data_IF_996241905879
#
_entry.id   IF_996241905879
#
_cell.length_a   1.000
_cell.length_b   1.000
_cell.length_c   1.000
_cell.angle_alpha   90.00
_cell.angle_beta   90.00
_cell.angle_gamma   90.00
#
_symmetry.space_group_name_H-M   'P 1'
#
loop_
_entity.id
_entity.type
_entity.pdbx_description
1 polymer ?
#
# COMPACT_ATOMS: atom_id res chain seq x y z
N UNK A 1 67.15 -2.42 35.46
CA UNK A 1 67.72 -3.81 35.38
C UNK A 1 67.80 -2.91 33.88
N UNK A 2 68.54 -2.71 33.55
CA UNK A 2 69.43 -3.17 32.35
C UNK A 2 68.98 -3.30 30.96
N UNK A 3 68.73 -1.83 30.46
CA UNK A 3 69.63 -1.77 29.30
C UNK A 3 69.87 -2.89 27.49
N UNK A 4 69.35 -2.62 26.40
CA UNK A 4 70.24 -2.33 25.80
C UNK A 4 69.63 -1.80 24.44
N UNK A 5 70.67 -0.89 23.94
CA UNK A 5 69.95 -0.39 22.48
C UNK A 5 70.86 -1.20 21.79
N UNK A 6 70.42 -0.83 20.72
CA UNK A 6 71.27 -0.72 19.30
C UNK A 6 70.67 -0.89 18.00
N UNK A 7 71.67 0.35 17.69
CA UNK A 7 71.10 1.43 16.43
C UNK A 7 71.83 0.78 15.36
N UNK A 8 71.57 1.62 14.10
CA UNK A 8 72.12 1.43 12.58
C UNK A 8 71.52 0.65 11.67
N UNK A 9 71.26 0.62 10.94
CA UNK A 9 71.84 1.63 9.76
C UNK A 9 71.18 2.20 8.85
N UNK A 10 71.51 3.24 8.43
CA UNK A 10 70.85 4.18 7.12
C UNK A 10 71.89 3.29 5.77
N UNK A 11 70.66 3.98 4.81
CA UNK A 11 71.28 3.34 3.85
C UNK A 11 70.23 4.50 2.47
N UNK A 12 71.18 5.08 2.12
CA UNK A 12 70.94 6.40 1.31
C UNK A 12 71.02 5.82 -0.30
N UNK A 13 69.76 6.42 -1.31
CA UNK A 13 70.53 6.60 -3.01
C UNK A 13 69.41 5.81 -3.56
N UNK A 14 68.94 6.57 -4.85
CA UNK A 14 68.89 7.66 -5.50
C UNK A 14 67.84 8.38 -6.02
N UNK A 15 67.59 9.23 -6.82
CA UNK A 15 66.75 9.73 -7.45
C UNK A 15 66.54 8.52 -9.04
N UNK A 16 65.36 8.58 -9.42
CA UNK A 16 65.38 8.78 -11.04
C UNK A 16 64.24 9.36 -11.65
N UNK A 17 63.92 10.27 -12.06
CA UNK A 17 63.26 10.69 -13.30
C UNK A 17 61.64 10.30 -13.78
N UNK A 18 61.13 10.91 -13.84
CA UNK A 18 60.52 11.11 -14.67
C UNK A 18 59.24 11.15 -15.47
N UNK A 19 58.16 11.64 -15.53
CA UNK A 19 57.47 11.55 -16.56
C UNK A 19 56.20 10.96 -16.66
N UNK A 20 55.09 11.41 -16.75
CA UNK A 20 53.92 11.23 -17.81
C UNK A 20 52.60 11.43 -16.59
N UNK A 21 52.35 12.69 -16.73
CA UNK A 21 50.44 12.93 -16.53
C UNK A 21 49.84 12.44 -18.01
N UNK A 22 49.47 11.75 -17.39
CA UNK A 22 48.07 11.17 -18.31
C UNK A 22 47.21 11.21 -17.57
N UNK A 23 46.68 13.01 -18.23
CA UNK A 23 45.33 13.08 -17.98
C UNK A 23 44.35 12.51 -18.63
N UNK A 24 43.81 11.71 -17.89
CA UNK A 24 42.41 11.03 -18.31
C UNK A 24 41.54 11.61 -18.11
N UNK A 25 41.15 12.41 -18.72
CA UNK A 25 39.65 12.74 -19.19
C UNK A 25 38.75 12.01 -18.86
N UNK A 26 38.61 11.43 -17.85
CA UNK A 26 37.40 10.78 -18.21
C UNK A 26 35.94 11.42 -18.07
N UNK A 27 35.64 11.79 -19.63
CA UNK A 27 34.48 12.33 -20.32
C UNK A 27 33.16 11.29 -19.23
N UNK A 28 32.87 12.12 -17.65
CA UNK A 28 31.57 11.43 -17.73
C UNK A 28 30.44 12.28 -18.78
N UNK A 29 30.07 11.48 -19.60
CA UNK A 29 29.08 11.41 -20.22
C UNK A 29 27.92 11.37 -19.29
N UNK A 30 27.40 12.06 -18.20
CA UNK A 30 26.31 12.49 -17.84
C UNK A 30 24.97 12.18 -19.38
N UNK A 31 24.87 11.48 -19.40
CA UNK A 31 23.82 10.37 -20.13
C UNK A 31 22.46 11.05 -19.23
N UNK A 32 21.70 11.87 -19.43
CA UNK A 32 20.68 12.09 -19.00
C UNK A 32 19.87 10.49 -18.66
N UNK A 33 19.74 10.03 -18.12
CA UNK A 33 19.11 8.94 -17.40
C UNK A 33 17.51 9.33 -17.69
N UNK A 34 17.35 9.30 -18.88
CA UNK A 34 15.68 8.91 -19.25
C UNK A 34 14.89 7.88 -17.95
N UNK A 35 14.02 8.05 -17.55
CA UNK A 35 13.64 7.49 -16.57
C UNK A 35 12.89 6.25 -17.22
N UNK A 36 12.97 4.93 -17.46
CA UNK A 36 12.62 4.19 -18.12
C UNK A 36 11.04 4.20 -18.05
N UNK A 37 10.73 4.44 -19.41
CA UNK A 37 8.68 4.44 -18.92
C UNK A 37 8.28 3.02 -18.12
N UNK A 38 7.35 3.05 -17.32
CA UNK A 38 7.58 1.99 -16.50
C UNK A 38 6.37 1.06 -17.41
N UNK A 39 6.25 -0.28 -17.50
CA UNK A 39 4.98 -1.34 -18.15
C UNK A 39 3.94 -1.13 -16.99
N UNK A 40 2.89 -1.41 -17.83
CA UNK A 40 1.52 -1.44 -17.03
C UNK A 40 1.52 -2.50 -15.80
N UNK A 41 2.62 -3.20 -15.89
CA UNK A 41 2.43 -4.59 -14.97
C UNK A 41 3.14 -3.95 -13.57
N UNK A 42 4.45 -2.37 -13.74
CA UNK A 42 5.47 -2.13 -13.30
C UNK A 42 4.68 -0.83 -12.29
N UNK A 43 3.76 -0.14 -13.31
CA UNK A 43 2.51 0.29 -12.98
C UNK A 43 1.89 0.13 -11.93
N UNK A 44 1.08 -0.78 -12.49
CA UNK A 44 -0.03 -1.37 -11.47
C UNK A 44 0.69 -1.85 -9.70
N UNK A 45 2.37 -2.17 -9.87
CA UNK A 45 3.06 -2.72 -8.86
C UNK A 45 2.98 -1.45 -7.92
N UNK A 46 3.58 -0.31 -8.38
CA UNK A 46 3.77 1.36 -7.58
C UNK A 46 2.18 1.32 -7.21
N UNK A 47 1.08 1.46 -8.01
CA UNK A 47 -0.35 1.65 -7.15
C UNK A 47 -0.42 0.66 -5.85
N UNK A 48 -0.51 -0.21 -6.52
CA UNK A 48 -0.50 -1.44 -5.27
C UNK A 48 0.22 -0.96 -3.96
N UNK A 49 1.86 -0.47 -3.68
CA UNK A 49 2.35 -0.28 -2.45
C UNK A 49 1.68 0.84 -2.43
N UNK A 50 1.95 2.00 -3.12
CA UNK A 50 1.12 3.23 -2.47
C UNK A 50 0.16 3.07 -2.19
N UNK A 51 -0.74 2.77 -2.58
CA UNK A 51 -2.28 2.59 -2.03
C UNK A 51 -3.10 1.57 -1.18
N UNK A 52 -2.06 0.81 -1.15
CA UNK A 52 -2.55 -0.83 -0.27
C UNK A 52 -1.99 -0.85 0.69
N UNK A 53 -0.68 -0.67 0.46
CA UNK A 53 0.70 -0.41 1.47
C UNK A 53 0.86 0.56 2.27
N UNK A 54 0.47 1.40 1.21
CA UNK A 54 1.33 3.30 2.20
C UNK A 54 2.75 3.43 1.96
N UNK A 55 3.36 2.72 1.28
CA UNK A 55 4.51 2.96 0.86
C UNK A 55 5.18 3.97 0.29
N UNK A 56 5.63 4.79 1.12
CA UNK A 56 6.05 6.35 0.82
C UNK A 56 7.55 6.07 -0.49
N UNK A 57 8.27 5.50 -0.18
CA UNK A 57 8.93 4.77 -1.36
C UNK A 57 8.33 4.45 -2.70
N UNK A 58 7.28 3.38 -2.83
CA UNK A 58 6.49 3.53 -4.05
C UNK A 58 6.10 4.75 -4.67
N UNK A 59 5.23 5.59 -3.94
CA UNK A 59 5.04 6.69 -3.97
C UNK A 59 5.86 7.60 -4.70
N UNK A 60 7.23 7.49 -4.10
CA UNK A 60 8.00 8.77 -4.91
C UNK A 60 8.31 7.74 -5.83
N UNK A 61 8.86 6.88 -5.95
CA UNK A 61 8.75 5.78 -7.54
C UNK A 61 7.71 6.63 -8.63
N UNK A 62 6.78 6.26 -8.43
CA UNK A 62 5.44 6.91 -9.09
C UNK A 62 5.44 7.82 -9.64
N UNK A 63 5.60 9.16 -8.55
CA UNK A 63 6.17 10.57 -8.65
C UNK A 63 7.16 10.54 -10.21
N UNK A 64 8.13 10.05 -9.73
CA UNK A 64 9.66 9.86 -10.79
C UNK A 64 8.97 9.13 -11.78
N UNK A 65 8.37 8.48 -12.25
CA UNK A 65 7.49 8.25 -13.34
C UNK A 65 6.75 8.48 -13.83
N UNK A 66 6.17 9.61 -13.43
CA UNK A 66 4.94 10.22 -14.17
C UNK A 66 5.18 11.51 -14.47
N UNK A 67 6.19 12.37 -14.12
CA UNK A 67 6.66 13.37 -14.11
C UNK A 67 6.24 14.01 -15.37
N UNK A 68 7.00 12.74 -16.51
CA UNK A 68 6.61 13.53 -17.41
C UNK A 68 5.28 13.47 -18.55
N UNK A 69 4.58 12.68 -17.31
CA UNK A 69 3.10 12.74 -18.25
C UNK A 69 2.23 14.22 -17.22
N UNK A 70 3.03 14.53 -16.49
CA UNK A 70 1.99 15.75 -15.53
C UNK A 70 2.98 17.32 -15.53
N UNK A 71 4.18 17.29 -16.73
CA UNK A 71 4.51 18.40 -16.86
C UNK A 71 5.51 18.50 -16.18
N UNK A 72 5.99 18.03 -15.31
CA UNK A 72 7.32 17.57 -14.44
C UNK A 72 6.93 18.23 -13.43
N UNK A 73 5.59 17.97 -12.84
CA UNK A 73 4.86 17.58 -11.19
C UNK A 73 4.68 16.11 -11.10
N UNK A 74 4.64 16.13 -9.55
CA UNK A 74 4.64 15.77 -8.91
C UNK A 74 3.20 15.02 -8.81
N UNK A 75 2.35 13.56 -9.34
CA UNK A 75 1.14 13.53 -9.21
C UNK A 75 0.40 13.18 -8.52
N UNK A 76 1.41 12.80 -7.29
CA UNK A 76 1.12 12.65 -5.25
C UNK A 76 2.04 13.19 -4.56
N UNK A 77 1.17 14.29 -3.65
CA UNK A 77 2.06 14.25 -2.49
C UNK A 77 2.19 13.22 -1.52
N UNK A 78 3.72 13.17 -1.61
CA UNK A 78 4.47 12.08 -0.79
C UNK A 78 4.46 12.57 0.31
N UNK A 79 4.45 13.21 0.75
CA UNK A 79 4.64 13.81 2.17
C UNK A 79 2.75 13.72 2.77
N UNK A 80 1.80 13.49 2.21
CA UNK A 80 0.58 13.25 2.74
C UNK A 80 0.72 11.68 2.92
N UNK A 81 1.07 10.79 2.32
CA UNK A 81 1.06 9.09 1.98
C UNK A 81 0.72 8.54 3.76
N UNK A 82 2.42 9.42 4.88
CA UNK A 82 1.63 8.29 6.21
C UNK A 82 0.56 9.15 6.80
N UNK A 83 0.05 10.24 6.64
CA UNK A 83 -1.24 10.71 6.85
C UNK A 83 -2.35 10.61 6.39
N UNK A 84 -2.63 9.86 5.28
CA UNK A 84 -3.83 9.42 4.51
C UNK A 84 -4.34 8.58 5.08
N UNK A 85 -3.55 7.58 5.52
CA UNK A 85 -4.34 6.46 6.39
C UNK A 85 -5.06 7.49 7.47
N UNK A 86 -4.62 8.16 7.88
CA UNK A 86 -5.07 8.68 9.35
C UNK A 86 -6.59 9.80 9.07
N UNK A 87 -5.94 10.48 7.92
CA UNK A 87 -7.66 11.03 7.43
C UNK A 87 -8.37 10.27 7.19
N UNK A 88 -8.18 8.96 6.24
CA UNK A 88 -9.35 8.35 6.10
C UNK A 88 -10.14 7.28 7.32
N UNK A 89 -8.96 7.32 8.48
CA UNK A 89 -9.38 6.54 9.48
C UNK A 89 -10.61 7.40 10.00
N UNK A 90 -10.04 8.57 10.09
CA UNK A 90 -11.12 9.88 10.78
C UNK A 90 -12.37 9.95 10.26
N UNK A 91 -12.62 10.16 8.84
CA UNK A 91 -13.03 10.15 8.00
C UNK A 91 -14.22 8.96 8.16
N UNK A 92 -14.10 7.79 8.23
CA UNK A 92 -14.74 6.64 8.49
C UNK A 92 -15.58 6.73 9.75
N UNK A 93 -14.48 6.57 10.91
CA UNK A 93 -15.41 6.97 12.11
C UNK A 93 -16.04 8.31 12.14
N UNK A 94 -15.66 9.01 11.35
CA UNK A 94 -17.29 10.29 11.42
C UNK A 94 -17.99 10.34 11.07
N UNK A 95 -18.21 8.89 9.54
CA UNK A 95 -19.50 8.49 8.86
C UNK A 95 -20.14 7.21 9.40
N UNK A 96 -19.44 6.57 10.03
CA UNK A 96 -20.28 5.78 11.02
C UNK A 96 -20.64 6.10 12.02
N UNK A 97 -20.21 6.89 12.75
CA UNK A 97 -21.10 7.29 13.98
C UNK A 97 -21.99 8.46 13.68
N UNK A 98 -21.51 8.99 12.64
CA UNK A 98 -22.92 9.76 12.10
C UNK A 98 -24.39 9.57 11.88
N UNK A 99 -24.08 8.11 11.47
CA UNK A 99 -25.37 6.92 11.59
C UNK A 99 -25.95 6.50 12.85
N UNK A 100 -25.03 6.65 13.79
CA UNK A 100 -25.57 6.09 15.00
C UNK A 100 -26.62 6.93 15.83
N UNK A 101 -27.50 6.80 17.05
CA UNK A 101 -27.97 7.67 17.92
C UNK A 101 -26.78 8.55 18.55
N UNK A 102 -27.06 9.64 18.92
CA UNK A 102 -26.07 10.52 19.63
C UNK A 102 -25.34 10.13 20.53
N UNK A 103 -26.53 9.75 21.88
CA UNK A 103 -26.34 9.05 23.55
C UNK A 103 -25.41 7.81 23.01
N UNK A 104 -25.15 7.02 22.28
CA UNK A 104 -23.93 5.77 21.43
C UNK A 104 -22.82 6.26 21.29
N UNK A 105 -22.37 7.49 20.41
CA UNK A 105 -21.59 7.88 20.14
C UNK A 105 -20.30 7.52 20.47
N UNK A 106 -20.39 8.31 21.69
CA UNK A 106 -19.11 8.23 22.59
C UNK A 106 -18.61 6.89 23.12
N UNK A 107 -19.37 5.78 23.47
CA UNK A 107 -19.30 5.16 23.49
C UNK A 107 -18.66 3.59 22.57
N UNK A 108 -18.83 4.14 21.54
CA UNK A 108 -18.76 3.66 20.19
C UNK A 108 -17.29 3.94 19.32
N UNK A 109 -16.96 5.06 19.50
CA UNK A 109 -15.66 5.66 18.98
C UNK A 109 -14.40 4.64 19.17
N UNK A 110 -14.40 4.51 20.16
CA UNK A 110 -12.84 3.98 20.70
C UNK A 110 -13.09 2.26 19.82
N UNK A 111 -14.08 1.74 19.97
CA UNK A 111 -13.96 0.75 19.77
C UNK A 111 -13.78 0.16 18.34
N UNK A 112 -14.92 1.47 17.80
CA UNK A 112 -14.93 1.46 16.09
C UNK A 112 -13.48 2.13 15.60
N UNK A 113 -12.70 2.64 16.21
CA UNK A 113 -11.42 3.33 15.61
C UNK A 113 -10.46 2.15 16.17
N UNK A 114 -10.32 1.38 17.04
CA UNK A 114 -9.57 0.23 16.93
C UNK A 114 -10.10 -0.62 15.54
N UNK A 115 -10.83 -1.12 15.46
CA UNK A 115 -11.66 -2.06 14.43
C UNK A 115 -10.76 -1.26 12.81
N UNK A 116 -10.88 -0.47 12.64
CA UNK A 116 -10.47 0.64 11.39
C UNK A 116 -8.82 0.41 11.60
N UNK A 117 -8.18 0.97 12.49
CA UNK A 117 -7.15 0.83 12.56
C UNK A 117 -6.89 -0.94 12.17
N UNK A 118 -6.97 -1.75 12.97
CA UNK A 118 -6.81 -3.21 12.62
C UNK A 118 -6.92 -3.87 11.24
N UNK A 119 -7.73 -3.18 10.98
CA UNK A 119 -8.11 -3.15 9.24
C UNK A 119 -7.44 -2.55 8.40
N UNK A 120 -6.83 -1.06 8.48
CA UNK A 120 -5.94 -0.71 7.89
C UNK A 120 -4.74 -1.54 8.13
N UNK A 121 -4.10 -1.75 8.68
CA UNK A 121 -2.82 -2.81 9.14
C UNK A 121 -2.79 -4.25 8.41
N UNK A 122 -3.58 -4.51 8.65
CA UNK A 122 -3.87 -6.05 7.74
C UNK A 122 -4.25 -5.54 6.08
N UNK A 123 -4.41 -4.10 5.57
CA UNK A 123 -3.78 -3.83 3.96
C UNK A 123 -3.10 -3.70 3.80
N UNK A 124 -2.00 -2.64 4.88
CA UNK A 124 -0.37 -2.56 5.18
C UNK A 124 0.36 -3.62 5.15
N UNK A 125 -0.16 -4.77 5.38
CA UNK A 125 0.69 -6.63 5.55
C UNK A 125 0.13 -7.07 3.94
N UNK A 126 -0.92 -6.64 3.34
CA UNK A 126 -1.15 -7.64 2.08
C UNK A 126 0.26 -7.59 1.46
N UNK A 127 0.10 -8.72 0.33
CA UNK A 127 1.32 -8.91 -0.33
C UNK A 127 0.91 -9.06 -1.61
N UNK A 128 1.10 -7.68 -2.68
CA UNK A 128 0.81 -7.81 -3.74
C UNK A 128 1.18 -7.59 -4.93
N UNK A 129 1.11 -8.15 -6.17
CA UNK A 129 1.65 -7.94 -6.83
C UNK A 129 0.87 -7.85 -8.60
N UNK A 130 1.64 -7.70 -9.46
CA UNK A 130 0.79 -7.42 -10.75
C UNK A 130 1.40 -9.07 -11.42
N UNK A 131 0.44 -9.36 -12.02
CA UNK A 131 0.99 -10.99 -12.53
C UNK A 131 0.44 -10.93 -14.45
N UNK A 132 0.40 -10.01 -15.01
CA UNK A 132 0.44 -10.05 -16.24
C UNK A 132 -0.50 -8.88 -16.76
N UNK A 133 -0.39 -8.40 -18.00
CA UNK A 133 -1.33 -7.56 -18.71
C UNK A 133 -1.96 -7.83 -20.27
N UNK A 134 -2.69 -7.19 -20.50
CA UNK A 134 -3.63 -7.54 -22.03
C UNK A 134 -3.48 -5.90 -22.36
N UNK A 135 -3.14 -6.15 -23.64
CA UNK A 135 -3.41 -4.16 -24.42
C UNK A 135 -4.06 -4.23 -25.22
N UNK A 136 -5.14 -3.28 -25.70
CA UNK A 136 -6.19 -2.92 -26.99
C UNK A 136 -5.71 -1.51 -26.93
N UNK A 137 -6.04 -0.82 -28.40
CA UNK A 137 -5.91 0.52 -28.25
C UNK A 137 -7.66 1.12 -27.81
N UNK A 138 -7.21 2.37 -27.29
CA UNK A 138 -8.41 2.87 -26.66
C UNK A 138 -9.23 3.73 -27.82
N UNK A 139 -10.14 3.28 -28.01
CA UNK A 139 -11.43 3.37 -29.11
C UNK A 139 -12.06 4.70 -28.89
N UNK A 140 -11.91 5.61 -27.50
CA UNK A 140 -12.17 6.66 -27.24
C UNK A 140 -11.24 7.83 -27.35
N UNK A 141 -9.36 7.66 -27.51
CA UNK A 141 -8.33 8.36 -27.35
C UNK A 141 -7.57 7.69 -28.14
N UNK A 142 -7.49 8.92 -29.49
CA UNK A 142 -6.61 7.96 -30.30
C UNK A 142 -5.11 8.41 -30.14
N UNK A 143 -4.65 7.43 -30.25
CA UNK A 143 -3.03 7.23 -30.25
C UNK A 143 -2.54 7.00 -28.65
N UNK A 144 -3.81 6.49 -27.24
CA UNK A 144 -3.95 5.73 -26.33
C UNK A 144 -4.35 4.15 -26.64
N UNK A 145 -3.60 3.54 -25.42
CA UNK A 145 -4.36 1.95 -25.41
C UNK A 145 -4.74 1.81 -23.90
N UNK A 146 -5.61 1.01 -23.88
CA UNK A 146 -5.86 0.32 -22.62
C UNK A 146 -5.29 -0.90 -22.02
N UNK A 147 -4.30 -0.68 -21.00
CA UNK A 147 -3.86 -2.15 -20.72
C UNK A 147 -4.82 -2.68 -19.11
N UNK A 148 -5.49 -3.63 -19.68
CA UNK A 148 -5.84 -4.40 -18.32
C UNK A 148 -5.04 -5.34 -17.95
N UNK A 149 -4.84 -5.44 -16.54
CA UNK A 149 -3.50 -5.77 -15.48
C UNK A 149 -4.17 -6.44 -14.49
N UNK A 150 -3.45 -7.55 -14.82
CA UNK A 150 -4.16 -9.06 -13.48
C UNK A 150 -3.31 -8.65 -12.69
N UNK A 151 -3.82 -8.85 -11.46
CA UNK A 151 -3.09 -8.80 -9.97
C UNK A 151 -2.98 -9.90 -9.37
N UNK A 152 -2.50 -9.87 -8.04
CA UNK A 152 -2.63 -10.95 -6.84
C UNK A 152 -2.12 -10.32 -6.05
N UNK A 153 -3.18 -10.56 -4.61
CA UNK A 153 -2.15 -10.42 -3.33
C UNK A 153 -2.84 -11.42 -2.49
N UNK A 154 -1.68 -11.59 -1.92
CA UNK A 154 -2.18 -12.52 -0.41
C UNK A 154 -2.59 -11.77 1.21
N UNK A 155 -4.15 -11.56 1.44
CA UNK A 155 -4.16 -11.07 2.65
C UNK A 155 -4.85 -11.96 3.68
N UNK A 156 -4.90 -11.65 4.73
CA UNK A 156 -4.79 -12.44 5.96
C UNK A 156 -6.65 -13.12 5.30
N UNK A 157 -7.20 -14.45 6.05
CA UNK A 157 -8.12 -14.85 6.47
C UNK A 157 -8.68 -14.76 7.32
N UNK A 158 -9.76 -13.64 7.05
CA UNK A 158 -10.55 -13.21 8.72
C UNK A 158 -12.01 -14.08 8.63
N UNK A 159 -12.53 -15.11 8.04
CA UNK A 159 -13.90 -15.96 7.75
C UNK A 159 -13.86 -16.67 8.93
N UNK A 160 -12.70 -17.41 9.76
CA UNK A 160 -12.79 -18.50 10.07
C UNK A 160 -13.00 -17.00 11.71
N UNK A 161 -12.63 -16.37 11.56
CA UNK A 161 -12.64 -15.69 12.98
C UNK A 161 -13.88 -14.25 13.33
N UNK A 162 -14.48 -14.25 11.56
CA UNK A 162 -15.66 -13.79 11.79
C UNK A 162 -16.66 -14.38 11.98
N UNK A 163 -16.70 -15.71 11.60
CA UNK A 163 -17.62 -16.59 12.20
C UNK A 163 -17.82 -16.88 13.34
N UNK A 164 -16.93 -17.39 14.12
CA UNK A 164 -16.44 -17.32 15.27
C UNK A 164 -17.01 -16.16 16.27
N UNK A 165 -16.68 -15.02 15.83
CA UNK A 165 -17.09 -13.56 16.60
C UNK A 165 -18.37 -14.25 16.17
N UNK A 166 -19.21 -14.19 15.48
CA UNK A 166 -20.56 -14.33 15.03
C UNK A 166 -21.43 -15.49 16.25
N UNK A 167 -20.87 -16.49 15.99
CA UNK A 167 -21.35 -17.56 17.03
C UNK A 167 -21.18 -17.07 18.27
N UNK A 168 -19.76 -16.27 18.76
CA UNK A 168 -19.75 -15.59 20.38
C UNK A 168 -20.97 -14.69 20.66
N UNK A 169 -21.04 -14.16 19.56
CA UNK A 169 -22.23 -12.90 19.60
C UNK A 169 -23.60 -12.97 19.71
N UNK A 170 -23.99 -13.88 19.19
CA UNK A 170 -24.72 -14.25 18.81
C UNK A 170 -25.96 -13.76 18.03
N UNK A 171 -27.01 -13.99 17.89
CA UNK A 171 -28.51 -12.66 17.06
C UNK A 171 -29.28 -12.94 18.70
N UNK A 172 -29.14 -11.80 19.47
CA UNK A 172 -29.51 -11.22 20.40
C UNK A 172 -30.90 -10.35 19.95
N UNK A 173 -31.89 -10.55 20.43
CA UNK A 173 -33.23 -9.34 20.76
C UNK A 173 -32.49 -8.39 21.25
N UNK A 174 -31.84 -7.15 20.14
CA UNK A 174 -31.68 -5.75 20.71
C UNK A 174 -32.95 -4.74 20.67
N UNK A 175 -33.44 -4.77 22.22
CA UNK A 175 -34.80 -3.91 22.24
C UNK A 175 -34.52 -2.75 23.16
N UNK A 176 -33.32 -2.14 23.36
CA UNK A 176 -33.04 -0.79 23.82
C UNK A 176 -32.01 -0.63 23.20
N UNK A 177 -31.65 0.76 22.80
CA UNK A 177 -30.47 1.27 22.75
C UNK A 177 -29.07 0.81 23.26
N UNK A 178 -29.12 0.87 24.35
CA UNK A 178 -28.31 0.48 25.49
C UNK A 178 -27.77 -0.92 25.38
N UNK A 179 -28.63 -2.21 25.06
CA UNK A 179 -28.22 -2.95 24.45
C UNK A 179 -27.65 -3.29 23.32
N UNK A 180 -27.95 -2.13 22.22
CA UNK A 180 -27.74 -2.62 20.87
C UNK A 180 -26.35 -1.73 20.75
N UNK A 181 -25.96 -0.53 21.68
CA UNK A 181 -24.88 0.11 21.90
C UNK A 181 -23.75 -1.21 22.72
N UNK A 182 -24.01 -1.82 23.34
CA UNK A 182 -22.94 -2.75 23.78
C UNK A 182 -22.86 -3.65 22.86
N UNK A 183 -24.18 -4.09 22.12
CA UNK A 183 -24.07 -5.57 21.13
C UNK A 183 -22.79 -4.44 20.11
N UNK A 184 -22.65 -3.41 19.90
CA UNK A 184 -22.01 -3.04 18.37
C UNK A 184 -20.51 -2.32 19.08
N UNK A 185 -20.54 -2.37 20.11
CA UNK A 185 -18.95 -1.97 20.86
C UNK A 185 -18.34 -3.39 20.69
N UNK A 186 -19.10 -4.43 21.43
CA UNK A 186 -18.58 -5.92 21.49
C UNK A 186 -18.08 -6.30 19.96
N UNK A 187 -19.14 -6.18 18.71
CA UNK A 187 -18.77 -6.45 17.43
C UNK A 187 -17.63 -5.77 17.21
N UNK A 188 -17.11 -4.46 17.06
CA UNK A 188 -16.12 -3.55 16.66
C UNK A 188 -15.19 -4.06 17.47
N UNK A 189 -14.97 -4.45 18.68
CA UNK A 189 -13.73 -5.20 19.30
C UNK A 189 -13.46 -6.22 19.31
N UNK A 190 -14.40 -7.35 18.75
CA UNK A 190 -14.25 -8.54 18.11
C UNK A 190 -14.04 -8.55 16.96
N UNK A 191 -13.76 -7.31 15.96
CA UNK A 191 -13.55 -7.43 14.82
C UNK A 191 -11.82 -6.87 14.83
N UNK A 192 -11.48 -5.59 15.86
CA UNK A 192 -10.24 -4.96 15.95
C UNK A 192 -9.85 -6.71 16.09
N UNK A 193 -9.25 -7.38 16.81
CA UNK A 193 -8.92 -8.91 17.49
C UNK A 193 -8.99 -10.06 16.19
N UNK A 194 -9.85 -10.11 15.50
CA UNK A 194 -10.27 -10.95 14.30
C UNK A 194 -9.07 -10.25 13.08
N UNK A 195 -8.95 -9.32 12.88
CA UNK A 195 -7.89 -8.44 11.85
C UNK A 195 -6.84 -9.11 12.84
N UNK A 196 -6.26 -8.51 13.41
CA UNK A 196 -5.04 -8.95 14.18
C UNK A 196 -4.34 -10.04 14.04
N UNK A 197 -5.30 -10.87 14.79
CA UNK A 197 -5.17 -12.47 14.67
C UNK A 197 -4.97 -13.20 13.65
N UNK A 198 -5.68 -12.99 12.47
CA UNK A 198 -5.89 -13.56 10.98
C UNK A 198 -4.78 -14.14 10.36
N UNK A 199 -4.60 -15.50 10.35
CA UNK A 199 -3.14 -15.61 9.01
C UNK A 199 -3.53 -15.19 8.21
N UNK A 200 -2.14 -14.69 7.60
CA UNK A 200 -1.93 -14.68 6.26
C UNK A 200 -2.17 -15.55 5.24
N UNK A 201 -2.40 -16.07 3.84
CA UNK A 201 -2.40 -16.76 3.21
C UNK A 201 -3.61 -17.13 2.31
N UNK A 202 -5.00 -16.50 2.48
CA UNK A 202 -6.01 -16.02 1.45
C UNK A 202 -5.78 -15.44 -0.06
N UNK A 203 -5.41 -15.77 -1.21
CA UNK A 203 -5.22 -15.39 -2.38
C UNK A 203 -6.70 -14.48 -2.76
N UNK A 204 -6.16 -13.09 -3.19
CA UNK A 204 -6.97 -12.17 -3.43
C UNK A 204 -6.47 -12.06 -4.95
N UNK A 205 -7.71 -12.03 -6.02
CA UNK A 205 -7.12 -12.14 -7.46
C UNK A 205 -7.74 -10.48 -7.94
N UNK A 206 -7.53 -9.43 -8.75
CA UNK A 206 -8.42 -8.15 -9.52
C UNK A 206 -7.65 -7.80 -10.21
N UNK A 207 -8.12 -7.02 -10.99
CA UNK A 207 -7.97 -6.36 -12.45
C UNK A 207 -8.31 -4.65 -12.38
N UNK A 208 -7.28 -3.69 -13.44
CA UNK A 208 -7.30 -2.97 -12.80
C UNK A 208 -6.91 -1.81 -14.85
N UNK A 209 -7.74 -1.16 -14.87
CA UNK A 209 -7.63 -0.83 -16.03
C UNK A 209 -6.69 0.78 -15.83
N UNK A 210 -5.38 0.62 -17.16
CA UNK A 210 -4.63 1.21 -17.20
C UNK A 210 -4.42 2.28 -18.24
N UNK A 211 -4.25 3.44 -18.53
CA UNK A 211 -4.74 4.59 -19.71
C UNK A 211 -3.19 4.70 -19.98
N UNK A 212 -2.66 5.11 -21.19
CA UNK A 212 -1.41 5.06 -22.07
C UNK A 212 -0.66 4.95 -22.85
N UNK A 213 0.43 4.70 -23.18
CA UNK A 213 1.27 4.53 -24.47
C UNK A 213 2.70 4.34 -23.80
N UNK A 214 3.25 3.27 -23.84
CA UNK A 214 4.53 2.70 -23.54
C UNK A 214 5.80 3.64 -23.89
N UNK A 215 5.01 4.59 -24.31
CA UNK A 215 6.36 6.08 -24.46
C UNK A 215 6.08 7.69 -23.40
N UNK A 216 4.66 7.00 -22.90
CA UNK A 216 4.38 8.71 -22.01
C UNK A 216 3.39 7.70 -21.01
N UNK A 217 4.00 6.33 -20.54
CA UNK A 217 3.16 5.89 -18.93
C UNK A 217 1.52 5.29 -19.16
N UNK A 218 1.12 5.29 -17.72
CA UNK A 218 0.26 4.15 -17.65
C UNK A 218 -0.30 4.78 -16.37
N UNK A 219 -1.67 5.28 -16.64
CA UNK A 219 -2.46 5.76 -15.31
C UNK A 219 -3.91 4.93 -15.26
N UNK A 220 -4.01 4.77 -14.26
CA UNK A 220 -6.01 3.82 -13.76
C UNK A 220 -6.31 5.73 -14.05
N UNK A 221 -7.64 5.28 -13.93
CA UNK A 221 -9.05 6.11 -13.98
C UNK A 221 -9.50 6.40 -12.59
N UNK A 222 -9.24 5.16 -11.96
CA UNK A 222 -9.70 5.31 -10.56
C UNK A 222 -9.06 4.12 -9.76
N UNK A 223 -7.73 4.93 -8.40
CA UNK A 223 -7.07 4.31 -7.77
C UNK A 223 -7.87 3.47 -6.88
N UNK A 224 -8.88 3.57 -6.58
CA UNK A 224 -10.12 2.64 -5.88
C UNK A 224 -10.11 0.68 -6.47
N UNK A 225 -9.79 1.01 -7.85
CA UNK A 225 -9.83 -0.19 -8.39
C UNK A 225 -9.20 -1.07 -8.00
N UNK A 226 -8.01 -1.10 -7.74
CA UNK A 226 -6.77 -1.69 -6.58
C UNK A 226 -7.07 -2.19 -5.35
N UNK A 227 -8.16 -1.45 -4.48
CA UNK A 227 -8.56 -1.53 -3.61
C UNK A 227 -9.75 -2.67 -3.66
N UNK A 228 -11.08 -2.37 -4.38
CA UNK A 228 -11.68 -2.97 -4.26
C UNK A 228 -12.14 -4.59 -3.78
N UNK A 229 -10.95 -5.30 -4.64
CA UNK A 229 -10.93 -6.47 -4.37
C UNK A 229 -10.19 -7.31 -3.22
N UNK A 230 -9.80 -6.50 -2.39
CA UNK A 230 -8.93 -6.66 -0.85
C UNK A 230 -9.98 -6.37 0.14
N UNK A 231 -10.91 -4.76 -0.21
CA UNK A 231 -12.15 -4.60 0.38
C UNK A 231 -13.25 -5.54 0.47
N UNK A 232 -13.52 -6.01 -0.48
CA UNK A 232 -14.32 -7.36 -0.73
C UNK A 232 -13.83 -8.75 -0.13
N UNK A 233 -12.37 -9.20 0.29
CA UNK A 233 -11.93 -10.17 0.52
C UNK A 233 -11.89 -9.82 2.05
N UNK A 234 -12.04 -8.45 2.41
CA UNK A 234 -11.88 -8.38 3.94
C UNK A 234 -13.45 -8.36 4.76
N UNK A 235 -13.73 -7.63 3.64
CA UNK A 235 -15.60 -6.90 4.49
C UNK A 235 -16.55 -7.88 4.18
N UNK A 236 -16.09 -8.62 3.02
CA UNK A 236 -17.54 -9.38 2.47
C UNK A 236 -17.96 -10.67 3.30
N UNK A 237 -16.96 -10.97 4.49
CA UNK A 237 -17.75 -11.81 5.17
C UNK A 237 -18.54 -11.49 6.36
N UNK A 238 -18.23 -9.74 6.50
CA UNK A 238 -19.24 -9.51 7.42
C UNK A 238 -20.33 -9.07 6.80
N UNK A 239 -20.19 -8.84 5.63
CA UNK A 239 -21.92 -8.33 5.44
C UNK A 239 -22.49 -9.58 5.01
N UNK A 240 -22.03 -10.47 4.25
CA UNK A 240 -22.90 -11.74 3.80
C UNK A 240 -23.70 -12.79 4.56
N UNK A 241 -23.59 -11.91 6.14
CA UNK A 241 -24.49 -12.64 7.68
C UNK A 241 -25.99 -12.19 7.35
N UNK A 242 -25.86 -11.38 7.13
CA UNK A 242 -27.45 -10.44 6.64
C UNK A 242 -28.57 -10.63 5.90
N UNK A 243 -28.37 -11.71 5.06
CA UNK A 243 -28.64 -11.95 3.96
C UNK A 243 -29.88 -13.01 3.57
N UNK A 244 -29.89 -14.08 4.98
CA UNK A 244 -30.52 -15.05 5.11
C UNK A 244 -31.42 -15.60 6.05
N UNK A 245 -32.13 -14.23 6.41
CA UNK A 245 -33.06 -14.06 7.41
C UNK A 245 -34.37 -14.14 7.19
N UNK A 246 -34.75 -13.59 5.88
CA UNK A 246 -36.06 -13.49 5.20
C UNK A 246 -36.14 -14.17 3.88
N UNK A 247 -36.16 -15.64 4.10
CA UNK A 247 -37.03 -16.61 3.62
C UNK A 247 -37.82 -17.32 4.06
#
# INVERSE_FOLDING_TARGET
MTVSLHARRVARFPLFRATRAAVLSALVAAGAAHAAVLTPEQTTDLYLGTFVNGDVAKAAQFNDAMRPRFDGKDALDVAAIPTLGDTMRDNMIAALLSKMPAKSRAALRAPISASIASYQHVLARSECRATGSTQKPNEYVEGESIATVDFSCRVVDVEPGVKALKEKLGNPRLKTDKARTAFLAAFFSGMAHVYDEAPMGRPVTGQVDLYGTNEKGWLTGSPGDVLSPLVDALLGPIGSAGGEADK
#
